data_IF_954432687145
#
_entry.id   IF_954432687145
#
_cell.length_a   1.000
_cell.length_b   1.000
_cell.length_c   1.000
_cell.angle_alpha   90.00
_cell.angle_beta   90.00
_cell.angle_gamma   90.00
#
_symmetry.space_group_name_H-M   'P 1'
#
loop_
_entity.id
_entity.type
_entity.pdbx_description
1 polymer ?
#
# COMPACT_ATOMS: atom_id res chain seq x y z
N UNK A 1 10.61 -21.46 36.73
CA UNK A 1 8.98 -20.80 36.47
C UNK A 1 9.17 -19.54 36.01
N UNK A 2 10.15 -18.74 37.17
CA UNK A 2 10.08 -16.89 36.52
C UNK A 2 11.01 -16.78 35.42
N UNK A 3 12.18 -17.48 35.07
CA UNK A 3 12.92 -17.53 34.16
C UNK A 3 12.23 -17.74 32.39
N UNK A 4 11.47 -18.89 32.50
CA UNK A 4 10.61 -19.16 31.57
C UNK A 4 9.68 -18.03 30.87
N UNK A 5 9.28 -17.58 32.14
CA UNK A 5 8.32 -16.29 31.82
C UNK A 5 8.90 -14.76 31.09
N UNK A 6 10.47 -15.24 31.36
CA UNK A 6 10.78 -14.05 30.82
C UNK A 6 11.12 -14.15 29.83
N UNK A 7 11.84 -15.55 29.05
CA UNK A 7 12.29 -15.80 27.87
C UNK A 7 11.10 -15.39 27.23
N UNK A 8 9.83 -15.80 27.46
CA UNK A 8 8.81 -16.07 26.45
C UNK A 8 8.62 -14.20 26.39
N UNK A 9 8.51 -13.49 27.53
CA UNK A 9 8.24 -11.99 26.66
C UNK A 9 9.21 -11.43 25.78
N UNK A 10 10.17 -11.96 26.07
CA UNK A 10 11.69 -11.41 25.41
C UNK A 10 11.18 -11.84 23.80
N UNK A 11 11.03 -13.35 23.88
CA UNK A 11 10.53 -13.55 22.45
C UNK A 11 9.41 -13.05 21.45
N UNK A 12 8.35 -13.13 22.26
CA UNK A 12 6.98 -11.71 22.01
C UNK A 12 7.32 -10.47 21.51
N UNK A 13 8.34 -9.93 21.76
CA UNK A 13 8.94 -8.59 21.35
C UNK A 13 9.56 -8.28 19.96
N UNK A 14 10.82 -9.62 19.89
CA UNK A 14 10.84 -9.75 18.57
C UNK A 14 10.27 -9.73 17.36
N UNK A 15 8.55 -10.72 17.74
CA UNK A 15 7.76 -10.54 15.86
C UNK A 15 7.20 -9.23 16.08
N UNK A 16 7.30 -8.07 16.55
CA UNK A 16 6.70 -6.95 16.39
C UNK A 16 7.69 -5.91 15.30
N UNK A 17 7.81 -6.87 14.23
CA UNK A 17 8.04 -6.18 12.32
C UNK A 17 7.38 -4.71 11.99
N UNK A 18 7.54 -3.54 11.99
CA UNK A 18 6.41 -2.36 11.61
C UNK A 18 6.94 -2.49 10.07
N UNK A 19 5.72 -2.98 9.37
CA UNK A 19 6.35 -2.86 8.00
C UNK A 19 5.40 -1.40 7.56
N UNK A 20 6.16 -0.42 7.35
CA UNK A 20 5.52 0.99 6.94
C UNK A 20 5.02 0.71 5.53
N UNK A 21 3.72 0.71 5.19
CA UNK A 21 3.07 0.95 3.74
C UNK A 21 3.53 1.44 3.08
N UNK A 22 4.10 1.28 2.03
CA UNK A 22 4.51 2.02 0.55
C UNK A 22 3.91 3.55 0.97
N UNK A 23 2.44 3.10 0.83
CA UNK A 23 1.36 5.12 0.91
C UNK A 23 2.33 5.50 2.29
N UNK A 24 2.67 5.20 3.68
CA UNK A 24 2.58 5.55 4.49
C UNK A 24 4.25 6.54 4.18
N UNK A 25 5.01 5.27 3.80
CA UNK A 25 6.57 6.00 3.46
C UNK A 25 6.94 7.25 2.44
N UNK A 26 5.89 6.85 1.58
CA UNK A 26 5.87 8.56 0.67
C UNK A 26 5.09 9.38 1.27
N UNK A 27 4.29 8.95 2.54
CA UNK A 27 3.79 10.51 2.62
C UNK A 27 4.53 10.98 3.67
N UNK A 28 5.74 10.08 4.24
CA UNK A 28 6.97 10.28 5.04
C UNK A 28 7.78 11.20 4.10
N UNK A 29 8.12 11.01 2.72
CA UNK A 29 8.91 11.97 2.14
C UNK A 29 8.54 13.55 1.46
N UNK A 30 6.83 13.30 1.87
CA UNK A 30 6.58 14.52 1.28
C UNK A 30 6.09 14.84 0.26
N UNK A 31 4.91 13.20 -0.15
CA UNK A 31 4.49 13.62 -1.52
C UNK A 31 2.78 14.38 -1.23
N UNK A 32 3.07 15.28 -2.13
CA UNK A 32 1.22 15.95 -1.89
C UNK A 32 0.02 14.89 -1.93
N UNK A 33 -0.88 14.93 -1.34
CA UNK A 33 -2.44 14.61 -0.57
C UNK A 33 -2.59 13.92 -2.29
N UNK A 34 -2.94 14.48 -3.30
CA UNK A 34 -3.62 14.23 -4.70
C UNK A 34 -2.78 12.93 -4.62
N UNK A 35 -1.64 13.12 -4.79
CA UNK A 35 -0.89 11.47 -5.66
C UNK A 35 -1.20 10.79 -4.14
N UNK A 36 -1.04 10.62 -2.93
CA UNK A 36 -0.73 10.08 -2.12
C UNK A 36 -2.35 9.02 -2.45
N UNK A 37 -3.49 10.04 -2.01
CA UNK A 37 -5.39 9.66 -2.65
C UNK A 37 -5.14 8.75 -3.91
N UNK A 38 -4.51 9.06 -5.08
CA UNK A 38 -4.38 8.04 -6.15
C UNK A 38 -3.57 6.92 -6.49
N UNK A 39 -2.75 7.05 -5.40
CA UNK A 39 -1.43 5.83 -5.09
C UNK A 39 -2.46 4.70 -4.75
N UNK A 40 -3.36 5.40 -3.21
CA UNK A 40 -4.57 4.15 -2.55
C UNK A 40 -5.15 3.64 -3.95
N UNK A 41 -5.42 4.67 -4.82
CA UNK A 41 -6.89 4.05 -5.42
C UNK A 41 -6.58 2.97 -6.69
N UNK A 42 -4.96 3.35 -6.89
CA UNK A 42 -4.61 2.41 -8.03
C UNK A 42 -4.10 1.31 -7.18
N UNK A 43 -3.31 1.39 -6.09
CA UNK A 43 -3.03 -0.29 -5.39
C UNK A 43 -3.96 -1.00 -4.82
N UNK A 44 -5.78 0.14 -4.36
CA UNK A 44 -6.66 -1.19 -4.62
C UNK A 44 -7.47 -1.56 -5.64
N UNK A 45 -7.71 0.14 -6.67
CA UNK A 45 -8.21 -1.11 -7.77
C UNK A 45 -7.18 -2.68 -8.55
N UNK A 46 -5.85 -2.74 -8.27
CA UNK A 46 -5.21 -3.28 -8.77
C UNK A 46 -5.51 -4.49 -8.28
N UNK A 47 -5.35 -4.78 -7.05
CA UNK A 47 -6.12 -5.66 -6.09
C UNK A 47 -7.29 -6.27 -6.72
N UNK A 48 -8.34 -5.66 -7.02
CA UNK A 48 -9.66 -6.19 -7.09
C UNK A 48 -9.67 -6.49 -9.12
N UNK A 49 -8.41 -6.21 -9.50
CA UNK A 49 -8.59 -6.04 -11.41
C UNK A 49 -9.02 -7.01 -12.08
N UNK A 50 -8.91 -8.40 -11.59
CA UNK A 50 -9.72 -9.60 -12.26
C UNK A 50 -11.30 -9.75 -11.98
N UNK A 51 -12.15 -8.31 -11.43
CA UNK A 51 -13.42 -8.21 -10.92
C UNK A 51 -13.64 -7.02 -11.30
N UNK A 52 -12.98 -6.43 -12.60
CA UNK A 52 -13.40 -4.89 -12.86
C UNK A 52 -14.95 -4.46 -13.55
N UNK A 53 -15.73 -5.42 -13.68
CA UNK A 53 -17.01 -5.23 -13.07
C UNK A 53 -17.67 -5.46 -12.31
N UNK A 54 -17.03 -5.37 -10.93
CA UNK A 54 -18.25 -5.24 -9.46
C UNK A 54 -17.48 -4.42 -8.83
N UNK A 55 -18.37 -3.81 -7.90
CA UNK A 55 -18.28 -2.56 -7.13
C UNK A 55 -16.62 -3.06 -6.44
N UNK A 56 -15.79 -1.52 -7.18
CA UNK A 56 -14.57 -2.03 -6.41
C UNK A 56 -13.41 -1.23 -7.16
N UNK A 57 -13.27 -1.58 -8.41
CA UNK A 57 -12.57 -0.45 -9.09
C UNK A 57 -12.44 1.30 -9.03
N UNK A 58 -11.44 1.57 -8.38
CA UNK A 58 -11.56 2.91 -7.78
C UNK A 58 -10.71 4.16 -8.53
N UNK A 59 -11.04 4.44 -9.45
CA UNK A 59 -10.68 5.34 -10.62
C UNK A 59 -11.39 6.44 -10.41
N UNK A 60 -11.99 7.89 -9.62
CA UNK A 60 -12.29 8.96 -9.97
C UNK A 60 -11.50 9.74 -11.59
N UNK A 61 -13.04 9.53 -12.10
CA UNK A 61 -12.88 10.10 -13.08
C UNK A 61 -12.20 11.69 -13.91
N UNK A 62 -12.97 12.30 -12.65
CA UNK A 62 -12.68 13.71 -13.13
C UNK A 62 -11.39 14.11 -12.20
N UNK A 63 -11.24 13.66 -10.96
CA UNK A 63 -9.57 14.02 -10.74
C UNK A 63 -8.46 13.07 -11.98
N UNK A 64 -8.80 12.16 -12.71
CA UNK A 64 -8.07 11.26 -13.68
C UNK A 64 -8.12 12.56 -14.44
N UNK A 65 -9.12 13.30 -15.38
CA UNK A 65 -8.70 14.72 -15.93
C UNK A 65 -8.17 15.82 -15.80
N UNK A 66 -8.39 16.01 -14.14
CA UNK A 66 -7.79 17.43 -14.31
C UNK A 66 -6.65 17.49 -12.99
N UNK A 67 -6.37 16.11 -12.36
CA UNK A 67 -5.74 16.38 -11.28
C UNK A 67 -4.03 15.75 -11.71
N UNK A 68 -3.50 16.33 -12.14
CA UNK A 68 -2.17 15.62 -12.93
C UNK A 68 -1.47 14.44 -12.01
N UNK A 69 -1.14 14.99 -10.11
CA UNK A 69 -0.75 14.30 -9.08
C UNK A 69 -1.83 12.80 -9.16
N UNK A 70 -3.00 12.98 -8.79
CA UNK A 70 -3.56 12.16 -8.50
C UNK A 70 -3.42 10.72 -9.71
N UNK A 71 -3.15 11.58 -10.92
CA UNK A 71 -3.44 10.53 -12.22
C UNK A 71 -1.93 9.70 -12.36
N UNK A 72 -0.93 10.24 -11.70
CA UNK A 72 0.43 9.73 -11.55
C UNK A 72 0.28 8.69 -10.48
N UNK A 73 0.21 9.29 -8.75
CA UNK A 73 0.06 8.60 -8.33
C UNK A 73 -0.93 7.44 -8.42
N UNK A 74 -2.42 7.47 -9.22
CA UNK A 74 -3.05 6.52 -9.23
C UNK A 74 -2.27 5.16 -10.23
N UNK A 75 -1.67 5.72 -11.05
CA UNK A 75 -0.98 4.66 -12.38
C UNK A 75 0.41 4.05 -11.61
N UNK A 76 0.83 4.75 -10.71
CA UNK A 76 2.16 4.08 -10.08
C UNK A 76 1.62 2.80 -8.69
N UNK A 77 0.38 3.70 -8.12
CA UNK A 77 0.06 3.01 -6.95
C UNK A 77 -0.62 1.22 -7.86
N UNK A 78 -1.17 1.73 -9.23
CA UNK A 78 -1.69 0.26 -9.96
C UNK A 78 -0.42 -0.54 -10.14
N UNK A 79 0.59 -0.23 -10.65
CA UNK A 79 1.87 -0.81 -11.26
C UNK A 79 2.40 -1.70 -9.87
N UNK A 80 2.34 -1.01 -9.43
CA UNK A 80 3.92 -1.01 -7.75
C UNK A 80 2.90 -2.17 -6.66
N UNK A 81 1.89 -2.23 -6.66
CA UNK A 81 1.06 -2.96 -5.55
C UNK A 81 1.21 -4.53 -5.46
N UNK A 82 0.95 -5.15 -6.91
CA UNK A 82 1.97 -6.98 -7.10
C UNK A 82 3.61 -6.71 -6.92
N UNK A 83 4.15 -5.65 -7.45
CA UNK A 83 5.71 -5.97 -7.37
C UNK A 83 6.46 -5.69 -6.69
N UNK A 84 5.57 -5.42 -5.17
CA UNK A 84 6.08 -5.68 -3.83
C UNK A 84 5.80 -7.63 -3.40
N UNK A 85 4.98 -8.32 -4.20
CA UNK A 85 4.59 -9.50 -4.12
C UNK A 85 4.82 -10.21 -5.03
N UNK A 86 6.07 -9.69 -5.78
CA UNK A 86 6.25 -10.69 -7.14
C UNK A 86 7.82 -10.73 -6.53
N UNK A 87 8.58 -10.02 -5.80
CA UNK A 87 10.09 -10.49 -5.50
C UNK A 87 10.23 -11.95 -4.31
N UNK A 88 8.95 -12.09 -3.68
CA UNK A 88 9.50 -13.41 -3.08
C UNK A 88 9.13 -14.82 -4.04
N UNK A 89 9.17 -14.70 -5.45
CA UNK A 89 8.68 -16.07 -6.51
C UNK A 89 9.90 -16.16 -7.35
N UNK A 90 11.50 -15.35 -6.74
CA UNK A 90 12.48 -15.12 -7.51
C UNK A 90 13.77 -15.79 -6.74
#
# INVERSE_FOLDING_TARGET
MKNLLLMSLISFSLLNGCSNSRHQQLAELGFERAYLDGYQDGCYSRSVAGNTYLDGFRRDPERMATVLKYRNGWQDGFEHCYADNQVDYL
#
